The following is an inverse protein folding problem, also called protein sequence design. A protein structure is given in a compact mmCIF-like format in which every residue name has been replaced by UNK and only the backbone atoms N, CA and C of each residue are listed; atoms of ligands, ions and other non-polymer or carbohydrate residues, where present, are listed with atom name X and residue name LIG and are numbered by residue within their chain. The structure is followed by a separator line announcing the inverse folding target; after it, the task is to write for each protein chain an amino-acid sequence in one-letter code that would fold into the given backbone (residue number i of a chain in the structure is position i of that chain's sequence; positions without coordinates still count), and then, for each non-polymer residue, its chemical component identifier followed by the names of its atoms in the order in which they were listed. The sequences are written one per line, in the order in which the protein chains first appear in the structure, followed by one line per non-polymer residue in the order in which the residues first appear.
data_IF_152505771527
#
_entry.id   IF_152505771527
#
_cell.length_a   1.000
_cell.length_b   1.000
_cell.length_c   1.000
_cell.angle_alpha   90.00
_cell.angle_beta   90.00
_cell.angle_gamma   90.00
#
_symmetry.space_group_name_H-M   'P 1'
#
loop_
_entity.id
_entity.type
_entity.pdbx_description
1 polymer ?
#
# COMPACT_ATOMS: atom_id res chain seq x y z
N UNK A 1 -45.88 21.09 -41.79
CA UNK A 1 -44.81 20.83 -42.29
C UNK A 1 -44.45 20.65 -40.86
N UNK A 2 -44.55 19.54 -40.46
CA UNK A 2 -43.95 17.69 -40.22
C UNK A 2 -42.15 18.10 -39.70
N UNK A 3 -42.17 16.95 -38.83
CA UNK A 3 -42.72 16.24 -38.17
C UNK A 3 -42.16 15.75 -36.70
N UNK A 4 -42.86 15.69 -35.59
CA UNK A 4 -42.21 15.25 -34.30
C UNK A 4 -42.02 13.66 -33.81
N UNK A 5 -40.96 13.18 -33.48
CA UNK A 5 -41.24 12.01 -32.76
C UNK A 5 -40.88 11.83 -31.50
N UNK A 6 -41.94 11.83 -30.84
CA UNK A 6 -41.64 11.62 -28.93
C UNK A 6 -42.07 10.13 -28.91
N UNK A 7 -40.74 9.43 -28.25
CA UNK A 7 -41.22 7.69 -28.20
C UNK A 7 -41.36 7.44 -26.47
N UNK A 8 -42.22 6.95 -25.77
CA UNK A 8 -42.62 6.77 -24.76
C UNK A 8 -41.60 5.48 -24.00
N UNK A 9 -41.77 5.42 -22.92
CA UNK A 9 -41.45 4.67 -22.12
C UNK A 9 -42.46 3.47 -21.72
N UNK A 10 -41.96 2.15 -21.79
CA UNK A 10 -42.69 1.22 -20.57
C UNK A 10 -41.82 0.27 -19.93
N UNK A 11 -41.80 -0.23 -19.10
CA UNK A 11 -41.65 -1.05 -18.67
C UNK A 11 -42.15 -2.07 -18.44
N UNK A 12 -41.66 -3.60 -18.50
CA UNK A 12 -42.39 -4.55 -18.09
C UNK A 12 -41.40 -5.85 -17.49
N UNK A 13 -41.53 -6.28 -16.44
CA UNK A 13 -41.18 -7.13 -15.77
C UNK A 13 -42.29 -8.26 -15.07
N UNK A 14 -41.81 -9.21 -14.80
CA UNK A 14 -41.11 -10.95 -15.50
C UNK A 14 -41.54 -11.75 -15.31
N UNK A 15 -41.60 -12.68 -16.64
CA UNK A 15 -42.56 -13.82 -16.61
C UNK A 15 -41.67 -15.80 -16.39
N UNK A 16 -41.95 -16.40 -15.04
CA UNK A 16 -41.02 -17.57 -14.85
C UNK A 16 -41.46 -18.29 -16.15
N UNK A 17 -40.40 -19.22 -16.60
CA UNK A 17 -40.59 -20.37 -17.36
C UNK A 17 -41.44 -21.62 -16.23
N UNK A 18 -42.27 -21.79 -17.06
CA UNK A 18 -42.98 -23.56 -16.50
C UNK A 18 -43.05 -24.81 -17.50
N UNK A 19 -42.63 -25.67 -17.36
CA UNK A 19 -42.64 -26.91 -18.40
C UNK A 19 -43.38 -27.08 -19.12
N UNK A 20 -43.67 -27.29 -20.12
CA UNK A 20 -44.80 -28.37 -21.30
C UNK A 20 -44.35 -29.36 -21.50
N UNK A 21 -45.72 -30.66 -21.89
CA UNK A 21 -44.74 -31.95 -21.69
C UNK A 21 -44.37 -32.63 -23.17
N UNK A 22 -44.25 -33.75 -22.98
CA UNK A 22 -43.71 -34.12 -24.33
C UNK A 22 -44.98 -34.68 -25.31
N UNK A 23 -45.20 -34.70 -26.34
CA UNK A 23 -45.80 -35.94 -27.59
C UNK A 23 -47.27 -35.63 -27.92
N UNK A 24 -46.89 -35.70 -29.74
CA UNK A 24 -48.19 -36.41 -30.11
C UNK A 24 -47.03 -36.31 -31.68
N UNK A 25 -47.51 -37.59 -32.69
CA UNK A 25 -46.71 -37.52 -33.64
C UNK A 25 -48.15 -37.23 -34.85
N UNK A 26 -47.88 -36.21 -36.16
CA UNK A 26 -48.44 -35.96 -37.34
C UNK A 26 -47.83 -37.03 -38.57
N UNK A 27 -48.31 -37.68 -38.86
CA UNK A 27 -48.09 -38.36 -40.15
C UNK A 27 -48.41 -37.50 -41.21
N UNK A 28 -47.42 -38.32 -42.47
CA UNK A 28 -47.37 -36.93 -43.37
C UNK A 28 -46.19 -37.82 -44.52
N UNK A 29 -46.50 -38.81 -44.85
CA UNK A 29 -46.03 -39.87 -46.63
C UNK A 29 -46.55 -38.72 -47.45
N UNK A 30 -45.54 -38.65 -48.87
CA UNK A 30 -45.94 -40.41 -49.32
C UNK A 30 -44.64 -40.75 -49.57
N UNK A 31 -44.81 -41.96 -50.10
CA UNK A 31 -43.95 -42.99 -50.40
C UNK A 31 -43.84 -43.24 -52.18
N UNK A 32 -42.44 -43.58 -52.38
CA UNK A 32 -42.13 -44.03 -53.51
C UNK A 32 -40.60 -44.46 -54.02
N UNK A 33 -40.47 -45.90 -54.25
CA UNK A 33 -39.16 -46.71 -54.89
C UNK A 33 -38.41 -47.53 -53.82
N UNK A 34 -39.35 -48.74 -53.75
CA UNK A 34 -38.53 -49.82 -53.38
C UNK A 34 -37.72 -50.51 -54.30
N UNK A 35 -36.44 -50.93 -53.67
CA UNK A 35 -36.20 -52.23 -53.94
C UNK A 35 -35.08 -52.92 -52.70
N UNK A 36 -34.60 -53.84 -52.74
CA UNK A 36 -34.60 -54.67 -51.29
C UNK A 36 -33.69 -55.34 -50.68
N UNK A 37 -33.40 -55.68 -49.77
CA UNK A 37 -32.66 -56.90 -49.06
C UNK A 37 -30.96 -56.79 -49.21
N UNK A 38 -30.45 -56.60 -47.85
CA UNK A 38 -29.65 -57.35 -47.60
C UNK A 38 -29.42 -56.84 -46.03
N UNK A 39 -29.69 -58.43 -44.87
CA UNK A 39 -29.69 -57.94 -43.77
C UNK A 39 -28.51 -57.69 -43.31
N UNK A 40 -28.56 -57.46 -41.82
CA UNK A 40 -27.92 -56.16 -40.42
C UNK A 40 -28.47 -55.39 -39.70
N UNK A 41 -28.53 -56.28 -38.77
CA UNK A 41 -29.27 -56.07 -37.49
C UNK A 41 -28.20 -55.09 -36.79
N UNK A 42 -28.72 -53.49 -36.70
CA UNK A 42 -27.88 -52.90 -35.47
C UNK A 42 -28.51 -52.07 -35.07
N UNK A 43 -28.76 -52.55 -33.90
CA UNK A 43 -29.20 -51.61 -32.28
C UNK A 43 -28.30 -50.55 -32.46
N UNK A 44 -28.91 -49.57 -32.65
CA UNK A 44 -28.08 -48.28 -32.61
C UNK A 44 -28.17 -48.04 -30.38
N UNK A 45 -26.52 -47.98 -30.20
CA UNK A 45 -26.04 -47.71 -28.48
C UNK A 45 -26.30 -46.72 -28.12
N UNK A 46 -27.54 -46.65 -27.27
CA UNK A 46 -27.98 -45.25 -26.94
C UNK A 46 -26.58 -44.40 -25.68
N UNK A 47 -25.40 -44.36 -26.35
CA UNK A 47 -24.61 -43.65 -25.39
C UNK A 47 -25.39 -42.38 -24.83
N UNK A 48 -25.89 -42.60 -23.48
CA UNK A 48 -26.26 -41.32 -22.75
C UNK A 48 -24.90 -40.67 -22.15
N UNK A 49 -24.81 -39.79 -23.45
CA UNK A 49 -23.46 -38.69 -22.77
C UNK A 49 -23.86 -37.95 -21.87
N UNK A 50 -23.76 -38.29 -20.32
CA UNK A 50 -23.94 -37.65 -19.13
C UNK A 50 -23.15 -36.08 -19.56
N UNK A 51 -23.94 -35.05 -19.70
CA UNK A 51 -23.01 -33.94 -19.69
C UNK A 51 -22.60 -33.54 -18.28
N UNK A 52 -21.16 -33.79 -18.42
CA UNK A 52 -20.34 -33.48 -17.08
C UNK A 52 -20.76 -31.91 -16.93
N UNK A 53 -21.45 -31.34 -15.97
CA UNK A 53 -21.19 -30.09 -15.43
C UNK A 53 -20.03 -29.88 -14.79
N UNK A 54 -19.38 -28.87 -15.30
CA UNK A 54 -17.83 -28.85 -14.81
C UNK A 54 -18.15 -28.19 -13.95
N UNK A 55 -17.97 -28.31 -12.85
CA UNK A 55 -17.88 -27.49 -11.46
C UNK A 55 -16.83 -27.16 -11.70
N UNK A 56 -16.59 -25.50 -12.03
CA UNK A 56 -15.11 -24.71 -11.98
C UNK A 56 -15.01 -25.09 -10.85
N UNK A 57 -13.95 -25.38 -9.81
CA UNK A 57 -13.92 -25.16 -8.53
C UNK A 57 -13.22 -23.85 -8.81
N UNK A 58 -13.73 -22.55 -8.17
CA UNK A 58 -13.35 -21.44 -7.56
C UNK A 58 -12.04 -21.73 -7.03
N UNK A 59 -10.99 -21.97 -7.93
CA UNK A 59 -9.57 -21.77 -6.87
C UNK A 59 -9.81 -20.63 -5.70
N UNK A 60 -9.36 -21.36 -4.43
CA UNK A 60 -9.41 -20.58 -3.44
C UNK A 60 -8.45 -19.19 -3.67
N UNK A 61 -9.61 -18.36 -3.77
CA UNK A 61 -8.88 -16.85 -3.47
C UNK A 61 -8.51 -16.55 -2.12
N UNK A 62 -6.96 -17.00 -2.17
CA UNK A 62 -6.04 -16.65 -1.47
C UNK A 62 -5.86 -15.29 -1.13
N UNK A 63 -6.19 -14.19 -0.09
CA UNK A 63 -5.94 -13.27 0.11
C UNK A 63 -4.39 -13.02 -0.50
N UNK A 64 -3.51 -11.92 -1.32
CA UNK A 64 -2.49 -11.63 -1.21
C UNK A 64 -1.78 -11.22 0.06
N UNK A 65 -0.54 -12.17 -0.50
CA UNK A 65 -0.37 -12.30 1.40
C UNK A 65 0.61 -10.49 1.61
N UNK A 66 0.83 -9.97 2.54
CA UNK A 66 1.51 -8.96 2.42
C UNK A 66 2.93 -8.84 2.31
N UNK A 67 3.43 -8.33 1.53
CA UNK A 67 4.54 -8.07 0.88
C UNK A 67 5.38 -7.55 1.99
N UNK A 68 4.77 -6.24 2.25
CA UNK A 68 6.12 -5.37 3.32
C UNK A 68 5.30 -4.89 5.04
N UNK A 69 6.35 -5.41 5.40
CA UNK A 69 5.76 -4.94 6.92
C UNK A 69 6.43 -3.67 7.54
N UNK A 70 5.64 -2.60 7.76
CA UNK A 70 5.81 -1.17 8.35
C UNK A 70 5.53 -1.03 10.07
N UNK A 71 7.13 -1.16 10.31
CA UNK A 71 7.17 -0.85 11.87
C UNK A 71 7.45 0.63 12.24
N UNK A 72 6.20 1.11 13.30
CA UNK A 72 6.32 2.58 13.46
C UNK A 72 6.54 2.76 15.00
N UNK A 73 6.51 3.50 15.71
CA UNK A 73 6.98 3.69 16.88
C UNK A 73 6.00 4.44 17.74
N UNK A 74 5.27 4.99 16.88
CA UNK A 74 3.70 5.39 17.76
C UNK A 74 2.57 4.55 17.60
N UNK A 75 1.54 4.31 18.21
CA UNK A 75 0.34 3.57 18.04
C UNK A 75 -0.82 4.17 17.92
N UNK A 76 -1.02 5.62 17.19
CA UNK A 76 -1.69 5.86 16.89
C UNK A 76 -1.36 7.17 16.09
N UNK A 77 -0.94 8.03 16.03
CA UNK A 77 -0.79 8.99 14.60
C UNK A 77 -0.07 8.46 13.55
N UNK A 78 1.08 7.75 13.50
CA UNK A 78 1.57 6.88 12.36
C UNK A 78 0.72 5.88 11.70
N UNK A 79 0.02 4.84 12.51
CA UNK A 79 -0.86 3.73 12.22
C UNK A 79 -2.03 4.40 11.37
N UNK A 80 -2.92 5.37 11.58
CA UNK A 80 -3.68 6.20 11.20
C UNK A 80 -3.53 6.85 9.75
N UNK A 81 -2.48 7.76 9.65
CA UNK A 81 -2.26 8.88 8.65
C UNK A 81 -2.12 7.40 7.56
N UNK A 82 -0.60 6.16 8.07
CA UNK A 82 0.10 5.03 7.12
C UNK A 82 -1.55 4.24 6.59
N UNK A 83 -2.46 3.82 7.09
CA UNK A 83 -3.64 3.37 6.85
C UNK A 83 -4.53 4.54 5.51
N UNK A 84 -4.69 5.78 6.03
CA UNK A 84 -5.46 6.36 4.80
C UNK A 84 -4.67 6.28 3.91
N UNK A 85 -3.26 7.36 4.25
CA UNK A 85 -2.74 6.95 2.57
C UNK A 85 -2.78 5.84 2.02
N UNK A 86 -2.86 4.30 2.08
CA UNK A 86 -2.61 3.25 1.68
C UNK A 86 -4.20 3.68 1.33
N UNK A 87 -5.13 4.14 1.84
CA UNK A 87 -6.57 3.87 0.89
C UNK A 87 -6.48 5.02 -0.01
N UNK A 88 -6.33 6.07 -0.10
CA UNK A 88 -5.92 6.89 -1.11
C UNK A 88 -5.25 6.44 -2.30
N UNK A 89 -4.00 5.90 -1.83
CA UNK A 89 -3.62 5.17 -3.07
C UNK A 89 -3.72 4.31 -3.85
N UNK A 90 -5.25 3.42 -3.20
CA UNK A 90 -5.68 2.22 -3.45
C UNK A 90 -4.54 1.35 -3.57
N UNK A 91 -3.93 1.34 -2.46
CA UNK A 91 -3.10 -0.41 -2.27
C UNK A 91 -3.63 -1.21 -1.14
N UNK A 92 -3.81 -2.53 -1.44
CA UNK A 92 -4.79 -3.34 -1.39
C UNK A 92 -3.70 -3.52 -0.17
N UNK A 93 -4.51 -3.71 1.22
CA UNK A 93 -4.49 -3.86 2.86
C UNK A 93 -4.00 -5.03 2.92
N UNK A 94 -4.03 -6.04 2.05
CA UNK A 94 -3.36 -7.49 2.38
C UNK A 94 -2.00 -7.38 1.52
N UNK A 95 -1.49 -6.45 1.30
CA UNK A 95 0.05 -6.57 0.96
C UNK A 95 0.89 -5.90 1.62
N UNK A 96 0.17 -4.98 2.80
CA UNK A 96 0.73 -3.99 3.70
C UNK A 96 0.38 -4.18 5.43
N UNK A 97 1.52 -4.74 6.05
CA UNK A 97 0.98 -5.01 7.35
C UNK A 97 1.78 -3.61 8.39
N UNK A 98 1.08 -2.87 8.84
CA UNK A 98 1.24 -2.20 9.80
C UNK A 98 1.38 -2.17 10.88
N UNK A 99 2.53 -2.67 12.30
CA UNK A 99 2.87 -3.14 13.41
C UNK A 99 3.50 -1.34 13.97
N UNK A 100 2.62 -1.26 15.53
CA UNK A 100 3.46 -0.52 16.31
C UNK A 100 4.94 -1.29 16.83
N UNK A 101 5.98 -0.98 16.91
CA UNK A 101 6.96 -1.88 17.40
C UNK A 101 7.02 -2.19 18.85
N UNK A 102 8.04 -3.28 19.19
CA UNK A 102 7.82 -3.21 21.01
C UNK A 102 8.90 -2.90 21.40
N UNK A 103 9.97 -1.85 20.43
CA UNK A 103 11.01 -1.01 21.17
C UNK A 103 10.36 0.70 20.64
N UNK A 104 10.73 1.66 21.58
CA UNK A 104 10.71 2.69 21.84
C UNK A 104 12.14 3.65 20.78
N UNK A 105 12.69 2.87 20.52
CA UNK A 105 14.06 3.54 20.43
C UNK A 105 14.36 3.21 18.70
N UNK A 106 14.83 3.91 18.06
CA UNK A 106 15.35 3.30 16.37
C UNK A 106 15.92 2.28 16.29
N UNK A 107 17.13 1.95 16.60
CA UNK A 107 17.83 0.75 17.07
C UNK A 107 16.81 -0.46 17.53
N UNK A 108 16.37 -0.69 18.56
CA UNK A 108 15.70 -1.72 19.02
C UNK A 108 14.24 -1.85 18.03
N UNK A 109 13.96 -0.94 17.54
CA UNK A 109 13.02 -1.39 15.78
C UNK A 109 13.61 -1.69 14.92
N UNK A 110 15.10 -1.45 14.27
CA UNK A 110 15.85 -2.11 13.13
C UNK A 110 15.93 -3.61 14.01
N UNK A 111 16.01 -3.65 15.10
CA UNK A 111 16.39 -5.46 15.99
C UNK A 111 15.40 -6.15 15.35
N UNK A 112 14.43 -5.23 15.86
CA UNK A 112 12.91 -6.25 15.58
C UNK A 112 12.57 -6.71 14.37
N UNK A 113 12.85 -5.32 13.44
CA UNK A 113 12.87 -5.62 11.92
C UNK A 113 13.53 -6.70 11.11
N UNK A 114 15.32 -7.15 11.67
CA UNK A 114 15.87 -8.23 11.30
C UNK A 114 15.31 -8.94 11.75
N UNK A 115 14.94 -9.39 12.75
CA UNK A 115 14.41 -10.43 13.97
C UNK A 115 12.74 -11.16 12.89
N UNK A 116 12.18 -10.35 12.67
CA UNK A 116 11.47 -10.73 11.70
C UNK A 116 11.62 -11.28 9.66
N UNK A 117 12.75 -10.75 9.38
CA UNK A 117 13.24 -11.41 8.16
C UNK A 117 13.70 -12.43 8.80
N UNK A 118 14.49 -13.30 10.17
CA UNK A 118 15.07 -14.16 9.82
C UNK A 118 13.73 -15.03 10.06
N UNK A 119 12.81 -14.75 10.59
CA UNK A 119 11.79 -15.77 11.48
C UNK A 119 11.35 -15.99 10.05
N UNK A 120 10.69 -15.35 9.39
CA UNK A 120 10.59 -15.37 7.90
C UNK A 120 11.34 -16.19 7.08
N UNK A 121 12.10 -15.97 6.32
CA UNK A 121 13.24 -16.84 6.15
C UNK A 121 13.06 -18.45 6.38
N UNK A 122 13.07 -18.46 7.89
CA UNK A 122 13.49 -19.59 8.27
C UNK A 122 12.36 -20.57 8.33
N UNK A 123 11.17 -20.06 8.15
CA UNK A 123 9.49 -20.96 7.92
C UNK A 123 9.46 -21.17 6.68
N UNK A 124 9.81 -20.65 5.38
CA UNK A 124 9.64 -21.49 4.41
C UNK A 124 7.96 -21.64 4.08
N UNK A 125 7.23 -20.70 4.84
CA UNK A 125 6.14 -20.76 4.79
C UNK A 125 5.20 -19.68 3.62
N UNK A 126 4.06 -19.80 3.56
CA UNK A 126 3.41 -18.93 2.67
C UNK A 126 2.70 -17.90 3.21
N UNK A 127 4.19 -17.09 3.90
CA UNK A 127 3.99 -15.71 4.60
C UNK A 127 5.19 -15.24 5.09
N UNK A 128 6.12 -15.11 4.07
CA UNK A 128 7.23 -14.80 3.73
C UNK A 128 7.13 -13.40 3.46
N UNK A 129 7.58 -12.07 4.23
CA UNK A 129 7.40 -10.85 4.25
C UNK A 129 9.26 -10.82 3.40
N UNK A 130 8.62 -10.05 2.36
CA UNK A 130 9.59 -9.42 1.58
C UNK A 130 10.54 -8.56 2.09
N UNK A 131 9.82 -7.59 2.55
CA UNK A 131 10.56 -6.43 3.03
C UNK A 131 9.89 -5.76 4.22
N UNK A 132 10.81 -5.32 4.87
CA UNK A 132 10.80 -4.43 6.21
C UNK A 132 10.97 -2.86 6.44
N UNK A 133 10.09 -2.04 6.93
CA UNK A 133 10.08 -0.73 6.37
C UNK A 133 10.14 -0.79 8.08
N UNK A 134 10.90 0.71 8.26
CA UNK A 134 11.40 1.28 10.23
C UNK A 134 10.79 3.13 10.10
N UNK A 135 9.66 3.04 10.13
CA UNK A 135 9.32 4.36 10.98
C UNK A 135 10.07 4.86 11.89
N UNK A 136 10.99 5.76 12.23
CA UNK A 136 11.08 6.22 13.05
C UNK A 136 11.50 7.75 13.59
N UNK A 137 11.19 8.29 14.70
CA UNK A 137 11.34 9.95 14.70
C UNK A 137 12.76 10.02 15.45
N UNK A 138 13.39 11.41 15.04
CA UNK A 138 14.61 11.53 15.69
C UNK A 138 14.58 12.38 17.40
N UNK A 139 13.74 13.00 17.86
CA UNK A 139 13.74 13.58 18.83
C UNK A 139 14.14 12.91 20.22
N UNK A 140 14.97 13.62 20.66
CA UNK A 140 15.80 13.38 22.40
C UNK A 140 14.98 12.93 23.20
N UNK A 141 13.78 14.30 23.29
CA UNK A 141 12.96 14.16 24.54
C UNK A 141 12.65 12.99 25.37
N UNK A 142 12.31 12.00 24.56
CA UNK A 142 12.02 10.89 25.50
C UNK A 142 13.31 10.04 25.29
N UNK A 143 14.40 10.44 25.19
CA UNK A 143 15.64 9.66 25.62
C UNK A 143 15.59 8.37 24.23
N UNK A 144 14.60 8.23 23.10
CA UNK A 144 14.52 7.49 22.04
C UNK A 144 15.54 7.96 21.04
N UNK A 145 15.81 8.87 20.60
CA UNK A 145 16.36 9.95 19.37
C UNK A 145 17.57 10.61 19.76
N UNK A 146 18.14 10.00 20.33
CA UNK A 146 19.67 10.70 20.67
C UNK A 146 20.58 10.33 19.22
N UNK A 147 21.65 11.18 18.84
CA UNK A 147 21.93 11.05 17.30
C UNK A 147 23.05 9.60 17.39
N UNK A 148 23.44 9.18 18.57
CA UNK A 148 23.57 7.68 18.59
C UNK A 148 22.85 6.92 18.11
N UNK A 149 21.31 6.77 19.00
CA UNK A 149 21.14 5.96 18.58
C UNK A 149 20.32 5.81 17.24
N UNK A 150 20.28 6.96 16.25
CA UNK A 150 19.63 7.03 14.94
C UNK A 150 20.62 6.16 14.45
N UNK A 151 22.07 6.84 14.90
CA UNK A 151 23.66 6.06 13.75
C UNK A 151 23.98 4.46 14.21
N UNK A 152 23.71 4.06 15.03
CA UNK A 152 23.21 2.82 15.65
C UNK A 152 21.80 1.89 14.51
N UNK A 153 20.90 2.48 14.38
CA UNK A 153 20.26 1.95 13.47
C UNK A 153 20.27 2.38 12.38
N UNK A 154 20.89 3.29 11.82
CA UNK A 154 21.11 3.14 10.12
C UNK A 154 22.18 2.31 9.97
N UNK A 155 22.94 2.12 10.99
CA UNK A 155 24.39 1.35 10.79
C UNK A 155 23.99 -0.31 11.00
N UNK A 156 22.47 -0.66 11.55
CA UNK A 156 22.74 -2.01 11.78
C UNK A 156 21.11 -2.27 10.69
N UNK A 157 20.65 -1.13 9.97
CA UNK A 157 19.56 -1.41 9.08
C UNK A 157 20.54 -2.13 7.75
N UNK A 158 21.07 -1.75 6.93
CA UNK A 158 22.15 -2.25 6.47
C UNK A 158 20.88 -2.30 5.04
N UNK A 159 21.53 -3.48 4.29
CA UNK A 159 20.68 -3.81 3.26
C UNK A 159 19.44 -4.10 3.20
N UNK A 160 19.19 -4.78 4.14
CA UNK A 160 18.33 -5.83 4.36
C UNK A 160 16.73 -5.01 5.22
N UNK A 161 16.64 -4.14 5.51
CA UNK A 161 15.99 -3.07 6.27
C UNK A 161 16.07 -1.57 6.06
N UNK A 162 14.72 -1.05 5.10
CA UNK A 162 14.25 -0.08 4.89
C UNK A 162 14.05 1.49 5.84
N UNK A 163 14.86 2.23 6.33
CA UNK A 163 14.88 2.84 7.46
C UNK A 163 14.31 3.77 6.91
N UNK A 164 13.38 4.83 7.74
CA UNK A 164 12.83 6.00 7.50
C UNK A 164 12.78 7.10 8.66
N UNK A 165 13.13 8.12 8.49
CA UNK A 165 13.48 9.41 9.53
C UNK A 165 12.23 10.75 9.03
N UNK A 166 12.20 10.91 10.93
CA UNK A 166 11.74 12.11 10.66
C UNK A 166 11.93 12.97 11.91
N UNK A 167 12.75 14.08 11.25
CA UNK A 167 13.14 15.36 12.19
C UNK A 167 12.36 16.17 12.10
N UNK A 168 11.93 17.19 13.53
CA UNK A 168 11.82 16.37 14.67
C UNK A 168 11.22 15.40 15.24
N UNK A 169 9.90 15.00 14.24
CA UNK A 169 9.29 14.06 14.28
C UNK A 169 7.89 13.91 12.94
N UNK A 170 6.88 13.03 12.67
CA UNK A 170 6.00 12.93 11.81
C UNK A 170 5.59 14.15 11.58
N UNK A 171 5.04 14.92 12.65
CA UNK A 171 4.45 16.31 12.68
C UNK A 171 5.04 16.83 11.75
N UNK A 172 6.55 16.68 11.24
CA UNK A 172 7.05 17.65 10.51
C UNK A 172 6.78 17.38 9.07
N UNK A 173 7.03 16.31 9.02
CA UNK A 173 6.29 15.50 7.35
C UNK A 173 4.66 15.83 7.24
N UNK A 174 3.98 16.45 8.19
CA UNK A 174 1.88 16.96 8.10
C UNK A 174 2.19 18.14 7.83
N UNK A 175 3.12 19.33 8.47
CA UNK A 175 3.40 20.22 8.13
C UNK A 175 3.64 20.58 6.45
N UNK A 176 4.29 19.94 6.15
CA UNK A 176 4.80 19.69 4.55
C UNK A 176 3.59 19.57 3.91
N UNK A 177 2.86 19.27 4.48
CA UNK A 177 1.65 19.26 2.99
C UNK A 177 0.98 20.84 2.97
N UNK A 178 0.89 21.64 3.98
CA UNK A 178 0.88 22.62 3.81
C UNK A 178 1.74 23.93 3.51
N UNK A 179 3.25 23.75 3.65
CA UNK A 179 4.02 24.86 3.87
C UNK A 179 5.54 23.79 3.36
N UNK A 180 6.32 24.51 1.96
CA UNK A 180 7.86 24.01 2.08
C UNK A 180 8.48 24.66 2.93
N UNK A 181 9.54 23.95 3.62
CA UNK A 181 9.93 24.65 4.77
C UNK A 181 11.32 24.01 5.26
N UNK A 182 12.36 24.39 5.00
CA UNK A 182 13.52 23.98 5.29
C UNK A 182 13.86 24.11 7.31
N UNK A 183 13.31 25.19 7.63
CA UNK A 183 13.30 25.31 9.11
C UNK A 183 13.67 24.46 10.05
N UNK A 184 14.49 24.47 10.54
CA UNK A 184 15.38 23.45 11.67
C UNK A 184 14.17 24.04 13.22
N UNK A 185 12.90 22.68 13.33
CA UNK A 185 12.41 22.94 15.09
C UNK A 185 13.11 22.27 15.99
N UNK A 186 13.22 23.32 17.15
CA UNK A 186 13.69 22.75 18.18
C UNK A 186 13.53 21.29 18.66
N UNK A 187 11.53 21.24 18.91
CA UNK A 187 11.34 20.43 19.55
C UNK A 187 9.74 19.76 18.46
N UNK A 188 9.20 18.69 18.66
CA UNK A 188 7.80 18.63 18.34
C UNK A 188 6.79 19.45 18.71
N UNK A 189 6.75 20.00 19.39
CA UNK A 189 5.96 21.03 19.92
C UNK A 189 6.23 22.42 19.37
N UNK A 190 6.99 22.72 18.47
CA UNK A 190 7.11 23.78 17.76
C UNK A 190 6.71 23.85 16.14
N UNK A 191 6.79 22.45 16.14
CA UNK A 191 6.49 21.89 14.51
C UNK A 191 4.91 21.89 15.04
N UNK A 192 4.53 21.66 15.76
CA UNK A 192 2.80 21.07 15.92
C UNK A 192 2.20 23.02 16.01
N UNK A 193 2.91 23.47 16.62
CA UNK A 193 2.15 25.05 17.08
C UNK A 193 2.27 25.59 15.78
N UNK A 194 3.57 25.57 14.68
CA UNK A 194 3.17 25.88 13.54
C UNK A 194 2.46 25.09 12.59
N UNK A 195 2.19 24.00 12.54
CA UNK A 195 1.64 22.83 11.97
C UNK A 195 -0.47 23.36 12.23
N UNK A 196 -0.57 23.83 13.38
CA UNK A 196 -1.97 24.33 14.11
C UNK A 196 -2.25 25.63 12.98
N UNK A 197 -1.00 26.63 12.78
CA UNK A 197 -1.86 27.52 12.23
C UNK A 197 -2.35 27.41 10.52
N UNK A 198 -2.32 26.17 9.86
CA UNK A 198 -2.72 25.75 8.85
C UNK A 198 -3.60 24.79 9.03
N UNK A 199 -3.58 23.86 10.47
CA UNK A 199 -4.41 22.68 10.28
C UNK A 199 -4.72 22.51 12.44
N UNK A 200 -5.89 23.90 12.35
CA UNK A 200 -6.13 24.07 13.74
C UNK A 200 -6.24 22.84 14.64
N UNK A 201 -7.17 22.04 13.84
CA UNK A 201 -7.74 20.63 14.54
C UNK A 201 -6.39 19.55 15.06
N UNK A 202 -5.18 19.66 14.36
CA UNK A 202 -4.43 18.81 14.44
C UNK A 202 -4.12 18.89 16.49
N UNK A 203 -4.31 17.64 16.98
CA UNK A 203 -3.91 17.32 18.21
C UNK A 203 -3.71 15.45 18.39
N UNK A 204 -2.61 15.17 19.45
CA UNK A 204 -1.51 14.10 19.29
C UNK A 204 -2.39 13.14 19.47
N UNK A 205 -3.47 13.12 20.38
CA UNK A 205 -4.51 12.60 21.08
C UNK A 205 -5.62 12.87 20.95
N UNK A 206 -6.14 13.36 19.90
CA UNK A 206 -7.94 13.45 19.50
C UNK A 206 -8.11 12.60 18.11
N UNK A 207 -8.72 11.23 18.63
CA UNK A 207 -8.69 10.14 17.76
C UNK A 207 -9.95 10.62 16.21
N UNK A 208 -9.97 11.39 15.86
CA UNK A 208 -11.06 12.18 14.58
C UNK A 208 -10.22 13.07 13.90
N UNK A 209 -9.04 12.99 13.39
CA UNK A 209 -8.42 13.84 12.26
C UNK A 209 -8.83 13.45 10.86
N UNK A 210 -9.33 14.53 10.12
CA UNK A 210 -9.45 14.37 8.83
C UNK A 210 -8.30 13.77 7.96
N UNK A 211 -8.03 12.43 8.15
CA UNK A 211 -6.89 11.94 7.45
C UNK A 211 -6.84 12.35 5.64
N UNK A 212 -8.13 11.70 5.37
CA UNK A 212 -8.32 11.91 4.12
C UNK A 212 -8.26 13.44 3.28
N UNK A 213 -8.30 14.69 3.99
CA UNK A 213 -7.80 16.02 3.92
C UNK A 213 -6.92 15.52 3.56
N UNK A 214 -5.49 15.35 4.35
CA UNK A 214 -3.96 15.50 4.64
C UNK A 214 -3.63 15.00 3.44
N UNK A 215 -3.98 13.42 3.06
CA UNK A 215 -3.60 12.53 1.88
C UNK A 215 -4.00 13.32 0.48
N UNK A 216 -5.14 14.37 0.64
CA UNK A 216 -5.28 14.91 -0.81
C UNK A 216 -3.60 15.81 -1.12
N UNK A 217 -3.34 16.24 -0.22
CA UNK A 217 -2.02 17.02 0.13
C UNK A 217 -0.88 16.66 -0.42
N UNK A 218 -0.55 15.29 -0.36
CA UNK A 218 0.34 14.55 -0.35
C UNK A 218 1.77 14.79 -1.29
N UNK A 219 1.04 15.00 -2.71
CA UNK A 219 1.91 15.37 -4.15
C UNK A 219 2.38 16.72 -3.15
N UNK A 220 1.96 17.89 -2.58
CA UNK A 220 2.63 19.06 -2.12
C UNK A 220 3.49 18.54 -0.89
N UNK A 221 3.38 17.29 -0.35
CA UNK A 221 4.27 16.85 0.82
C UNK A 221 5.77 16.48 0.15
N UNK A 222 5.47 15.56 -0.78
CA UNK A 222 6.71 14.76 -1.70
C UNK A 222 7.15 16.15 -2.11
N UNK A 223 6.68 17.23 -2.67
CA UNK A 223 7.94 18.34 -3.21
C UNK A 223 8.41 19.00 -2.30
N UNK A 224 7.96 19.03 -1.43
CA UNK A 224 8.37 19.49 0.15
C UNK A 224 9.50 19.18 0.79
N UNK A 225 9.22 17.64 1.02
CA UNK A 225 10.36 16.55 1.00
C UNK A 225 11.48 16.66 0.40
N UNK A 226 11.50 17.14 -0.69
CA UNK A 226 12.70 16.71 -1.81
C UNK A 226 13.56 17.65 -2.08
N UNK A 227 12.53 19.18 -1.54
CA UNK A 227 13.17 20.71 -1.49
C UNK A 227 14.31 20.47 0.00
N UNK A 228 13.80 19.82 1.17
CA UNK A 228 14.23 19.44 2.82
C UNK A 228 15.41 18.88 2.06
N UNK A 229 15.67 17.54 1.41
CA UNK A 229 16.91 16.78 0.88
C UNK A 229 18.06 17.27 0.44
N UNK A 230 17.35 18.27 -0.57
CA UNK A 230 18.22 19.03 -2.01
C UNK A 230 19.25 19.85 -0.13
N UNK A 231 18.09 20.75 0.14
CA UNK A 231 18.51 21.26 1.54
C UNK A 231 19.66 20.87 2.26
N UNK A 232 19.30 19.73 2.74
CA UNK A 232 20.25 19.38 3.53
C UNK A 232 21.84 18.63 2.78
N UNK A 233 21.19 18.29 1.56
CA UNK A 233 22.66 18.21 0.45
C UNK A 233 23.79 19.49 0.68
N UNK A 234 22.97 20.71 0.23
CA UNK A 234 23.72 21.62 -0.11
C UNK A 234 24.05 22.64 1.01
N UNK A 235 23.84 22.28 2.09
CA UNK A 235 24.07 23.52 3.10
C UNK A 235 25.20 22.16 4.10
N UNK A 236 24.86 21.30 4.14
CA UNK A 236 25.59 20.15 4.89
C UNK A 236 24.67 19.75 5.84
N UNK A 237 23.13 20.35 6.52
CA UNK A 237 22.57 20.69 7.74
C UNK A 237 21.82 18.69 7.86
N UNK A 238 22.53 18.88 9.00
CA UNK A 238 21.70 17.32 9.18
C UNK A 238 20.55 16.95 9.35
N UNK A 239 19.55 18.60 9.93
CA UNK A 239 17.95 18.51 10.34
C UNK A 239 17.50 19.60 9.52
N UNK A 240 15.55 19.95 9.30
CA UNK A 240 15.19 18.85 9.08
C UNK A 240 15.52 17.63 8.94
N UNK A 241 14.65 16.23 8.87
CA UNK A 241 14.52 15.15 7.96
C UNK A 241 13.05 14.91 7.74
N UNK A 242 13.08 14.59 6.70
CA UNK A 242 11.53 14.04 6.45
C UNK A 242 11.46 13.11 5.03
N UNK A 243 12.27 11.83 5.37
CA UNK A 243 12.08 10.53 4.47
C UNK A 243 11.04 9.87 4.53
N UNK A 244 9.84 9.94 4.68
CA UNK A 244 8.46 9.24 4.63
C UNK A 244 7.97 9.40 3.59
N UNK A 245 8.32 10.63 2.75
CA UNK A 245 7.78 10.58 1.13
C UNK A 245 8.77 9.58 0.14
N UNK A 246 9.46 9.18 0.60
CA UNK A 246 10.56 7.64 -0.21
C UNK A 246 9.79 6.35 0.36
N UNK A 247 8.70 5.94 1.64
CA UNK A 247 8.23 5.51 2.08
C UNK A 247 6.91 5.42 1.13
N UNK A 248 6.08 6.62 0.98
CA UNK A 248 4.95 7.10 0.32
C UNK A 248 5.17 6.82 -1.32
N UNK A 249 6.29 6.97 -2.00
CA UNK A 249 6.82 6.71 -3.11
C UNK A 249 6.46 5.15 -3.53
N UNK A 250 7.35 4.42 -2.73
CA UNK A 250 6.88 2.99 -2.39
C UNK A 250 5.40 2.44 -2.40
N UNK A 251 4.73 3.02 -1.53
CA UNK A 251 3.59 2.54 -1.51
C UNK A 251 2.90 3.02 -2.81
N UNK A 252 2.86 4.06 -3.41
CA UNK A 252 2.30 4.43 -4.45
C UNK A 252 2.40 3.80 -6.09
N UNK A 253 3.94 3.07 -5.78
CA UNK A 253 4.03 1.89 -6.60
C UNK A 253 3.50 0.53 -6.42
N UNK A 254 2.62 0.65 -5.03
CA UNK A 254 1.74 -0.74 -4.85
C UNK A 254 0.29 -0.67 -5.06
N UNK A 255 0.15 1.16 -5.25
CA UNK A 255 -1.26 0.90 -5.68
C UNK A 255 -1.68 0.52 -7.14
N UNK A 256 -2.87 0.22 -7.48
CA UNK A 256 -2.95 -0.49 -8.88
C UNK A 256 -2.75 0.75 -10.01
N UNK A 257 -3.03 1.99 -9.87
CA UNK A 257 -2.95 3.56 -10.44
C UNK A 257 -2.32 4.31 -9.98
N UNK A 258 -1.42 5.04 -10.62
CA UNK A 258 -0.75 6.36 -10.05
C UNK A 258 -1.62 7.34 -10.10
N UNK A 259 -2.84 7.25 -8.56
CA UNK A 259 -3.28 8.35 -7.95
C UNK A 259 -2.99 9.65 -8.16
N UNK A 260 -1.72 9.92 -7.73
CA UNK A 260 -0.98 11.12 -7.53
C UNK A 260 -0.47 12.01 -8.60
N UNK A 261 -0.06 10.60 -9.68
CA UNK A 261 0.83 11.58 -10.91
C UNK A 261 2.21 11.62 -9.99
N UNK A 262 2.44 10.51 -9.34
CA UNK A 262 4.19 10.61 -8.45
C UNK A 262 4.60 9.35 -9.51
N UNK A 263 5.69 10.19 -10.31
CA UNK A 263 6.73 9.13 -10.75
C UNK A 263 7.20 8.33 -9.94
N UNK A 264 7.34 6.82 -9.83
CA UNK A 264 8.30 5.66 -9.40
C UNK A 264 9.92 6.44 -9.70
N UNK A 265 10.06 6.75 -8.35
CA UNK A 265 11.38 7.05 -8.34
C UNK A 265 11.95 5.90 -8.32
N UNK A 266 13.35 5.55 -9.01
CA UNK A 266 13.88 4.59 -9.63
C UNK A 266 14.34 4.05 -8.31
N UNK A 267 14.88 2.29 -7.99
CA UNK A 267 15.17 1.92 -7.22
C UNK A 267 16.67 2.46 -6.72
N UNK A 268 17.12 3.51 -6.12
CA UNK A 268 18.19 3.92 -5.46
C UNK A 268 17.52 4.21 -4.60
N UNK A 269 17.93 3.06 -3.03
CA UNK A 269 17.76 3.59 -1.92
C UNK A 269 18.79 4.80 -1.51
N UNK A 270 17.98 5.62 -1.17
CA UNK A 270 18.11 7.06 -1.10
C UNK A 270 19.98 7.07 -0.35
N UNK A 271 20.78 7.68 -0.45
CA UNK A 271 21.53 7.58 -0.18
C UNK A 271 21.85 7.18 1.44
N UNK A 272 21.18 6.95 1.77
CA UNK A 272 21.57 7.02 3.43
C UNK A 272 23.17 7.02 3.74
N UNK A 273 23.87 7.82 4.07
CA UNK A 273 24.96 7.97 4.34
C UNK A 273 25.69 6.62 4.68
N UNK A 274 26.87 6.32 4.03
CA UNK A 274 27.33 5.38 4.12
C UNK A 274 28.33 5.55 4.92
N UNK A 275 28.81 3.74 5.88
CA UNK A 275 29.49 3.93 7.04
C UNK A 275 30.84 4.89 6.44
N UNK A 276 31.37 5.38 5.74
CA UNK A 276 32.52 5.64 4.93
C UNK A 276 31.96 7.45 4.90
N UNK A 277 30.79 7.79 4.50
CA UNK A 277 30.01 9.26 4.79
C UNK A 277 29.85 9.76 6.67
N UNK A 278 30.03 8.39 6.87
CA UNK A 278 29.41 8.82 8.63
C UNK A 278 30.80 8.97 9.51
N UNK A 279 31.83 8.32 8.92
CA UNK A 279 33.46 8.21 9.33
C UNK A 279 34.39 9.59 8.71
N UNK A 280 34.26 9.78 7.74
CA UNK A 280 35.04 10.76 6.82
C UNK A 280 34.21 12.41 7.43
N UNK A 281 35.22 12.76 8.66
CA UNK A 281 35.61 13.89 9.00
C UNK A 281 34.71 14.92 9.37
N UNK A 282 33.34 14.82 9.34
CA UNK A 282 32.37 15.94 10.13
C UNK A 282 31.99 15.53 11.66
N UNK A 283 32.02 14.13 12.66
CA UNK A 283 31.39 13.78 13.45
C UNK A 283 32.07 13.72 14.52
N UNK A 284 33.79 13.59 14.56
CA UNK A 284 34.68 13.52 15.79
C UNK A 284 35.09 14.65 15.86
N UNK A 285 34.84 15.69 15.63
CA UNK A 285 35.18 16.62 16.31
C UNK A 285 34.02 18.24 16.60
N UNK A 286 33.23 17.32 17.63
CA UNK A 286 32.77 18.22 18.98
C UNK A 286 32.54 17.87 19.81
N UNK A 287 33.83 17.35 20.62
CA UNK A 287 34.03 17.74 22.39
C UNK A 287 35.15 18.75 22.41
N UNK A 288 34.24 19.76 23.09
CA UNK A 288 35.56 20.45 23.78
C UNK A 288 33.66 21.26 24.04
#
# INVERSE_FOLDING_TARGET
MGARYSIRFLTILPARASRLPRGTCWEGMPVSLCFPKTSGCCFPRVTIMSEKRSYSRNAPKRSPRPSIVILVEGEVTEPEYLKALMGALRVPGDLVDIRKAEHSDAEGIVVEAKELLRKSKRKRSASDVDEVWVVADTESEHGNGSPENVLRAINRSGDDVSLVLDSPGIEYWFLLHFVSTTRSFPSVADVIAQLQTHWPEYSKRKGTLDWEFLVKKTPDAMKSAEQVRKYREDSQSERPIADLDVLVAKLNGMGRFDVFGLSATEKKPVNLPTREDLFSWKWTHKSC
#
